data_IF_097019960256
#
_entry.id   IF_097019960256
#
_cell.length_a   1.000
_cell.length_b   1.000
_cell.length_c   1.000
_cell.angle_alpha   90.00
_cell.angle_beta   90.00
_cell.angle_gamma   90.00
#
_symmetry.space_group_name_H-M   'P 1'
#
loop_
_entity.id
_entity.type
_entity.pdbx_description
1 polymer ?
#
# COMPACT_ATOMS: atom_id res chain seq x y z
N UNK A 1 -25.75 22.04 -23.40
CA UNK A 1 -26.75 21.56 -22.20
C UNK A 1 -26.79 20.25 -21.72
N UNK A 2 -25.88 19.76 -20.56
CA UNK A 2 -26.53 18.50 -20.14
C UNK A 2 -27.96 19.31 -19.19
N UNK A 3 -28.62 17.97 -19.26
CA UNK A 3 -29.98 18.22 -18.55
C UNK A 3 -30.08 18.22 -16.54
N UNK A 4 -28.77 19.11 -16.73
CA UNK A 4 -28.45 18.92 -14.87
C UNK A 4 -30.23 18.93 -14.50
N UNK A 5 -30.56 18.17 -13.23
CA UNK A 5 -31.40 18.00 -12.33
C UNK A 5 -31.07 18.37 -10.87
N UNK A 6 -31.58 19.68 -10.32
CA UNK A 6 -31.06 19.46 -9.06
C UNK A 6 -32.36 18.75 -7.69
N UNK A 7 -30.88 17.77 -6.92
CA UNK A 7 -31.57 17.14 -6.29
C UNK A 7 -31.48 17.95 -4.67
N UNK A 8 -32.77 17.87 -3.92
CA UNK A 8 -32.81 18.69 -2.44
C UNK A 8 -32.43 17.62 -1.25
N UNK A 9 -31.44 16.73 -1.60
CA UNK A 9 -31.07 15.53 -0.61
C UNK A 9 -29.59 15.79 -0.70
N UNK A 10 -28.83 15.53 0.28
CA UNK A 10 -27.42 15.46 0.85
C UNK A 10 -26.89 14.35 0.02
N UNK A 11 -25.29 14.08 0.15
CA UNK A 11 -24.70 13.53 -1.07
C UNK A 11 -24.32 12.02 -0.27
N UNK A 12 -24.83 12.03 1.08
CA UNK A 12 -25.22 10.97 1.53
C UNK A 12 -26.65 10.14 1.22
N UNK A 13 -27.56 10.85 1.24
CA UNK A 13 -28.81 10.48 0.85
C UNK A 13 -28.45 10.18 -0.88
N UNK A 14 -28.22 10.62 -1.16
CA UNK A 14 -27.78 10.38 -3.03
C UNK A 14 -27.67 9.03 -3.39
N UNK A 15 -26.30 8.45 -2.53
CA UNK A 15 -25.51 7.40 -2.15
C UNK A 15 -26.31 6.38 -1.79
N UNK A 16 -26.93 6.67 -0.81
CA UNK A 16 -27.91 5.62 -0.16
C UNK A 16 -29.01 5.06 -1.38
N UNK A 17 -29.77 5.96 -2.13
CA UNK A 17 -30.33 5.77 -3.25
C UNK A 17 -29.60 4.58 -4.22
N UNK A 18 -28.45 4.91 -4.56
CA UNK A 18 -27.86 4.34 -5.94
C UNK A 18 -27.49 2.37 -4.78
N UNK A 19 -27.03 2.94 -3.76
CA UNK A 19 -27.51 1.13 -2.82
C UNK A 19 -28.71 0.63 -2.44
N UNK A 20 -29.53 1.46 -2.26
CA UNK A 20 -31.17 0.64 -2.54
C UNK A 20 -31.87 0.26 -3.52
N UNK A 21 -31.11 0.49 -4.77
CA UNK A 21 -31.03 0.19 -6.34
C UNK A 21 -32.80 0.98 -6.56
N UNK A 22 -33.29 2.53 -5.91
CA UNK A 22 -33.46 3.08 -7.24
C UNK A 22 -32.89 3.93 -7.68
N UNK A 23 -31.69 4.13 -7.95
CA UNK A 23 -31.18 4.61 -8.60
C UNK A 23 -29.94 3.58 -9.36
N UNK A 24 -29.89 3.37 -10.81
CA UNK A 24 -29.02 2.65 -11.27
C UNK A 24 -27.62 3.09 -11.15
N UNK A 25 -27.17 2.41 -10.58
CA UNK A 25 -25.23 2.35 -9.60
C UNK A 25 -24.38 2.46 -11.47
N UNK A 26 -24.50 2.20 -13.02
CA UNK A 26 -24.03 2.35 -13.55
C UNK A 26 -23.65 3.62 -14.46
N UNK A 27 -24.94 4.34 -13.27
CA UNK A 27 -24.77 6.38 -14.34
C UNK A 27 -23.48 6.75 -12.23
N UNK A 28 -22.88 6.46 -11.46
CA UNK A 28 -22.22 6.76 -10.59
C UNK A 28 -20.77 7.10 -11.75
N UNK A 29 -20.00 7.59 -11.56
CA UNK A 29 -18.69 8.49 -12.15
C UNK A 29 -17.84 7.19 -11.82
N UNK A 30 -17.16 6.25 -12.46
CA UNK A 30 -16.24 5.50 -11.88
C UNK A 30 -15.11 6.43 -11.53
N UNK A 31 -14.57 5.85 -10.34
CA UNK A 31 -13.32 6.31 -9.60
C UNK A 31 -12.79 5.56 -10.45
N UNK A 32 -11.38 6.66 -10.82
CA UNK A 32 -10.30 6.47 -11.12
C UNK A 32 -10.30 6.35 -12.85
N UNK A 33 -9.25 6.57 -13.51
CA UNK A 33 -9.41 6.35 -14.74
C UNK A 33 -9.17 5.00 -15.36
N UNK A 34 -9.58 4.29 -15.85
CA UNK A 34 -10.05 2.89 -16.87
C UNK A 34 -8.93 3.00 -17.34
N UNK A 35 -7.99 1.75 -17.48
CA UNK A 35 -7.08 1.09 -17.93
C UNK A 35 -7.52 0.72 -19.48
N UNK A 36 -6.72 1.27 -20.51
CA UNK A 36 -7.32 0.83 -21.86
C UNK A 36 -7.39 -0.78 -21.74
N UNK A 37 -8.44 -1.57 -22.84
CA UNK A 37 -8.67 -2.43 -22.88
C UNK A 37 -7.31 -3.30 -23.95
N UNK A 38 -6.77 -4.51 -23.32
CA UNK A 38 -5.58 -5.25 -23.40
C UNK A 38 -4.34 -4.03 -22.90
N UNK A 39 -4.74 -3.85 -21.61
CA UNK A 39 -3.69 -3.32 -20.99
C UNK A 39 -2.70 -4.30 -20.56
N UNK A 40 -1.74 -4.35 -20.64
CA UNK A 40 -1.05 -5.57 -19.63
C UNK A 40 0.11 -4.56 -18.65
N UNK A 41 0.34 -5.16 -17.52
CA UNK A 41 1.03 -4.14 -16.24
C UNK A 41 2.65 -4.63 -17.03
N UNK A 42 3.47 -3.57 -17.28
CA UNK A 42 4.94 -3.55 -17.41
C UNK A 42 5.51 -3.55 -16.00
N UNK A 43 5.26 -3.31 -15.03
CA UNK A 43 6.01 -3.22 -13.73
C UNK A 43 6.44 -4.40 -13.22
N UNK A 44 7.39 -5.04 -12.80
CA UNK A 44 8.24 -5.37 -12.86
C UNK A 44 7.59 -6.07 -11.11
N UNK A 45 7.06 -7.64 -11.99
CA UNK A 45 6.62 -8.66 -10.44
C UNK A 45 7.82 -9.13 -10.17
N UNK A 46 8.36 -8.67 -8.59
CA UNK A 46 8.99 -9.58 -8.03
C UNK A 46 8.94 -11.42 -7.84
N UNK A 47 10.00 -11.71 -8.45
CA UNK A 47 9.55 -13.17 -7.93
C UNK A 47 9.54 -13.26 -6.54
N UNK A 48 8.63 -14.18 -5.72
CA UNK A 48 8.79 -14.68 -4.86
C UNK A 48 7.89 -13.78 -3.76
N UNK A 49 7.32 -13.11 -4.02
CA UNK A 49 6.18 -12.49 -3.06
C UNK A 49 5.21 -13.74 -2.55
N UNK A 50 5.27 -13.55 -1.09
CA UNK A 50 3.67 -14.26 -0.04
C UNK A 50 2.44 -13.01 -0.51
N UNK A 51 1.69 -13.45 -0.52
CA UNK A 51 0.54 -12.80 -0.39
C UNK A 51 -0.06 -12.41 0.59
N UNK A 52 -0.37 -11.50 1.27
CA UNK A 52 -0.68 -10.53 2.59
C UNK A 52 -2.05 -11.81 3.15
N UNK A 53 -3.08 -12.29 2.03
CA UNK A 53 -4.02 -13.24 2.23
C UNK A 53 -3.12 -14.48 2.66
N UNK A 54 -1.94 -14.96 2.73
CA UNK A 54 -1.35 -16.01 3.18
C UNK A 54 -0.71 -16.08 4.30
N UNK A 55 -0.92 -14.58 4.72
CA UNK A 55 -0.05 -14.49 6.26
C UNK A 55 -0.55 -15.20 7.40
N UNK A 56 -1.80 -15.39 7.39
CA UNK A 56 -2.60 -16.17 8.27
C UNK A 56 -2.62 -17.14 8.36
N UNK A 57 -2.46 -18.29 7.18
CA UNK A 57 -2.28 -19.23 6.99
C UNK A 57 -0.52 -19.72 7.92
N UNK A 58 -0.03 -19.07 7.32
CA UNK A 58 1.81 -19.02 7.22
C UNK A 58 2.05 -18.91 8.96
N UNK A 59 1.17 -17.91 9.34
CA UNK A 59 1.78 -17.32 11.20
C UNK A 59 0.56 -17.24 11.66
N UNK A 60 0.02 -18.54 12.19
CA UNK A 60 -0.87 -18.89 13.52
C UNK A 60 -1.33 -17.65 14.31
N UNK A 61 -0.05 -17.14 15.02
CA UNK A 61 0.17 -16.41 16.22
C UNK A 61 -0.12 -15.02 15.51
N UNK A 62 0.11 -14.65 14.05
CA UNK A 62 0.99 -13.34 13.82
C UNK A 62 0.58 -11.94 14.62
N UNK A 63 -0.77 -12.53 15.41
CA UNK A 63 -1.12 -11.08 16.13
C UNK A 63 -0.58 -11.13 17.31
N UNK A 64 -0.10 -12.01 17.31
CA UNK A 64 0.60 -12.17 19.14
C UNK A 64 2.48 -12.15 18.83
N UNK A 65 3.22 -12.52 18.14
CA UNK A 65 4.14 -13.05 17.75
C UNK A 65 4.98 -11.94 17.52
N UNK A 66 5.94 -12.00 18.22
CA UNK A 66 7.44 -10.17 17.63
C UNK A 66 8.14 -11.19 16.51
N UNK A 67 8.81 -10.23 16.16
CA UNK A 67 9.21 -10.04 15.08
C UNK A 67 9.21 -10.08 13.61
N UNK A 68 8.00 -9.79 13.42
CA UNK A 68 7.21 -9.21 12.18
C UNK A 68 7.48 -7.35 11.77
N UNK A 69 8.61 -7.18 11.03
CA UNK A 69 8.66 -5.98 10.80
C UNK A 69 8.27 -5.62 9.29
N UNK A 70 7.57 -4.13 9.67
CA UNK A 70 7.22 -3.42 8.16
C UNK A 70 8.27 -2.54 7.96
N UNK A 71 8.81 -2.73 6.85
CA UNK A 71 9.62 -1.74 6.24
C UNK A 71 8.81 -0.90 5.51
N UNK A 72 9.95 0.55 5.29
CA UNK A 72 9.47 1.68 4.71
C UNK A 72 10.69 2.71 4.25
N UNK A 73 10.43 3.60 2.96
CA UNK A 73 12.11 4.15 2.62
C UNK A 73 11.35 5.31 2.60
N UNK A 74 11.75 6.44 3.44
CA UNK A 74 11.77 7.83 2.95
C UNK A 74 12.72 8.17 2.30
N UNK A 75 12.52 8.94 1.38
CA UNK A 75 13.25 9.76 0.66
C UNK A 75 13.28 10.93 0.54
N UNK A 76 14.75 11.20 0.74
CA UNK A 76 14.89 12.89 0.85
C UNK A 76 14.94 13.75 -0.17
N UNK A 77 14.23 14.90 0.17
CA UNK A 77 14.01 16.21 -0.23
C UNK A 77 15.53 16.44 -1.60
N UNK A 78 15.06 16.55 -2.92
CA UNK A 78 15.70 16.26 -4.63
C UNK A 78 16.69 14.97 -4.29
N UNK A 79 16.02 13.77 -4.05
CA UNK A 79 16.44 12.84 -4.20
C UNK A 79 17.55 12.56 -3.66
N UNK A 80 18.20 13.17 -3.15
CA UNK A 80 20.22 13.23 -2.48
C UNK A 80 20.25 12.20 -1.47
N UNK A 81 18.82 11.60 -0.36
CA UNK A 81 19.12 10.91 0.83
C UNK A 81 17.77 9.87 0.67
N UNK A 82 18.32 8.74 1.22
CA UNK A 82 17.26 7.70 2.11
C UNK A 82 17.82 7.32 3.55
N UNK A 83 16.29 6.85 4.13
CA UNK A 83 16.27 6.36 4.86
C UNK A 83 15.14 5.08 5.14
N UNK A 84 15.72 4.11 5.73
CA UNK A 84 14.74 3.05 6.32
C UNK A 84 14.49 2.86 6.95
N UNK A 85 12.75 2.57 7.40
CA UNK A 85 12.26 2.88 8.72
C UNK A 85 11.95 1.44 8.85
N UNK A 86 12.27 0.46 9.75
CA UNK A 86 11.48 -1.16 10.56
C UNK A 86 10.93 -0.90 11.11
N UNK A 87 9.65 -1.19 11.31
CA UNK A 87 8.93 -1.22 12.56
C UNK A 87 8.55 -2.51 13.18
N UNK A 88 8.76 -3.31 14.23
CA UNK A 88 7.98 -4.37 14.72
C UNK A 88 6.63 -4.09 15.25
N UNK A 89 5.62 -5.31 14.78
CA UNK A 89 4.38 -4.73 14.87
C UNK A 89 4.19 -4.99 16.50
N UNK A 90 4.39 -5.53 16.73
CA UNK A 90 3.90 -5.64 18.91
C UNK A 90 4.58 -4.77 19.25
N UNK A 91 5.68 -4.52 19.50
CA UNK A 91 6.17 -3.70 20.67
C UNK A 91 6.39 -2.20 20.07
N UNK A 92 6.06 -2.11 18.37
CA UNK A 92 6.18 -0.79 17.90
C UNK A 92 7.95 0.14 18.12
N UNK A 93 8.83 -0.89 18.45
CA UNK A 93 10.09 -0.59 17.93
C UNK A 93 10.46 -0.30 16.43
N UNK A 94 10.94 1.12 16.86
CA UNK A 94 11.56 1.28 15.25
C UNK A 94 12.87 1.50 15.31
N UNK A 95 13.54 0.70 14.18
CA UNK A 95 14.97 1.12 13.69
C UNK A 95 15.26 1.99 12.52
N UNK A 96 16.25 3.07 12.82
CA UNK A 96 16.13 3.58 11.45
C UNK A 96 17.15 3.55 10.82
N UNK A 97 17.44 3.15 9.91
CA UNK A 97 19.00 2.95 8.83
C UNK A 97 19.02 3.66 7.99
N UNK A 98 20.46 4.79 7.94
CA UNK A 98 21.24 5.14 6.47
C UNK A 98 21.06 4.71 5.96
N UNK A 99 20.55 3.87 4.68
CA UNK A 99 21.73 3.78 3.23
C UNK A 99 23.00 4.52 2.83
N UNK A 100 23.70 4.15 1.74
CA UNK A 100 24.73 4.97 0.73
C UNK A 100 23.63 5.85 -0.04
N UNK A 101 22.56 4.64 -0.35
CA UNK A 101 21.56 5.90 -1.84
C UNK A 101 20.37 4.91 -1.54
N UNK A 102 19.59 5.40 -2.47
CA UNK A 102 18.23 4.94 -3.02
C UNK A 102 18.27 4.19 -3.82
N UNK A 103 18.79 3.72 -4.44
CA UNK A 103 19.08 2.33 -5.34
C UNK A 103 18.37 0.78 -4.67
N UNK A 104 17.96 0.04 -5.16
CA UNK A 104 17.76 -1.06 -4.46
C UNK A 104 19.04 -2.02 -3.68
N UNK A 105 19.63 -1.48 -4.12
CA UNK A 105 21.00 -2.70 -3.96
C UNK A 105 21.74 -1.73 -2.73
N UNK A 106 21.47 -0.71 -2.55
CA UNK A 106 22.20 0.15 -1.35
C UNK A 106 20.92 0.07 -0.29
N UNK A 107 19.97 0.00 -0.36
CA UNK A 107 18.91 -0.41 0.78
C UNK A 107 18.76 -2.25 0.92
N UNK A 108 19.44 -2.82 0.17
CA UNK A 108 19.32 -4.29 0.64
C UNK A 108 20.92 -4.75 1.32
N UNK A 109 22.15 -3.65 0.79
CA UNK A 109 23.06 -3.86 1.33
C UNK A 109 23.04 -3.52 2.91
N UNK A 110 22.46 -2.38 2.72
CA UNK A 110 22.07 -1.57 4.35
C UNK A 110 20.93 -2.69 5.45
N UNK A 111 19.95 -3.35 4.87
CA UNK A 111 19.45 -4.21 5.63
C UNK A 111 19.65 -5.28 5.81
N UNK A 112 20.94 -5.95 5.05
CA UNK A 112 21.24 -7.43 4.87
C UNK A 112 22.28 -7.13 6.12
N UNK A 113 23.84 -6.13 6.00
CA UNK A 113 24.78 -5.59 7.00
C UNK A 113 24.18 -4.99 8.37
N UNK A 114 22.54 -4.74 8.38
CA UNK A 114 22.12 -4.92 9.68
C UNK A 114 21.60 -5.92 10.37
N UNK A 115 20.74 -7.12 9.16
CA UNK A 115 20.25 -8.40 9.67
C UNK A 115 21.54 -9.03 10.12
N UNK A 116 22.86 -9.12 9.72
CA UNK A 116 23.90 -9.59 10.11
C UNK A 116 24.08 -9.29 11.82
N UNK A 117 23.92 -8.21 12.44
CA UNK A 117 23.86 -8.17 13.93
C UNK A 117 22.98 -7.93 14.58
N UNK A 118 22.13 -8.78 13.98
CA UNK A 118 20.77 -9.60 14.82
C UNK A 118 21.44 -10.93 15.24
N UNK A 119 20.72 -11.12 16.35
CA UNK A 119 21.20 -12.41 17.11
C UNK A 119 20.62 -13.65 16.34
#
# INVERSE_FOLDING_TARGET
GRAERTFSCSVSTLYRRFKTGEFNVLHLPMQGKRKPNGYKEKRGKQAFKRNISERKKDYVVFEEEFGHLEGDTIVGIHHKSAVITLVERLSKAIIVLKPEGRKAVDIENSINEWLQSVP
#
